data_IF_795308328984
#
_entry.id   IF_795308328984
#
_cell.length_a   1.000
_cell.length_b   1.000
_cell.length_c   1.000
_cell.angle_alpha   90.00
_cell.angle_beta   90.00
_cell.angle_gamma   90.00
#
_symmetry.space_group_name_H-M   'P 1'
#
loop_
_entity.id
_entity.type
_entity.pdbx_description
1 polymer ?
#
# COMPACT_ATOMS: atom_id res chain seq x y z
N UNK A 1 -3.79 11.78 -6.12
CA UNK A 1 -3.12 11.66 -7.37
C UNK A 1 -3.60 10.10 -7.60
N UNK A 2 -4.07 10.11 -8.88
CA UNK A 2 -4.25 9.04 -9.86
C UNK A 2 -3.23 8.41 -10.47
N UNK A 3 -3.05 7.42 -10.39
CA UNK A 3 -1.60 6.10 -10.95
C UNK A 3 -2.32 4.51 -11.16
N UNK A 4 -1.81 4.18 -12.01
CA UNK A 4 -2.37 2.98 -12.55
C UNK A 4 -0.77 1.63 -12.24
N UNK A 5 -1.35 1.10 -11.36
CA UNK A 5 -0.20 0.07 -11.69
C UNK A 5 -0.16 -0.64 -12.49
N UNK A 6 1.24 -0.88 -13.18
CA UNK A 6 1.67 -2.24 -14.44
C UNK A 6 2.51 -3.12 -13.98
N UNK A 7 1.73 -4.34 -13.98
CA UNK A 7 1.96 -5.69 -13.92
C UNK A 7 2.12 -5.84 -12.33
N UNK A 8 2.86 -6.90 -11.66
CA UNK A 8 3.34 -7.31 -10.06
C UNK A 8 3.54 -6.11 -9.32
N UNK A 9 3.49 -6.30 -7.77
CA UNK A 9 3.98 -5.58 -6.82
C UNK A 9 4.58 -6.56 -6.45
N UNK A 10 6.41 -6.01 -6.56
CA UNK A 10 7.49 -6.90 -6.13
C UNK A 10 8.32 -6.61 -4.59
N UNK A 11 8.95 -7.34 -4.05
CA UNK A 11 9.51 -7.17 -3.30
C UNK A 11 8.73 -6.67 -1.68
N UNK A 12 7.52 -7.18 -1.55
CA UNK A 12 6.60 -6.91 -0.79
C UNK A 12 7.22 -7.44 0.77
N UNK A 13 6.82 -6.47 1.58
CA UNK A 13 7.43 -6.19 3.00
C UNK A 13 6.67 -6.03 3.67
N UNK A 14 6.38 -6.33 5.37
CA UNK A 14 5.46 -6.03 6.24
C UNK A 14 6.01 -4.71 6.70
N UNK A 15 5.72 -3.26 6.90
CA UNK A 15 6.44 -2.16 7.72
C UNK A 15 5.92 -2.52 8.51
N UNK A 16 4.17 -2.85 9.10
CA UNK A 16 4.08 -2.58 10.56
C UNK A 16 2.55 -3.67 10.30
N UNK A 17 2.57 -4.31 11.85
CA UNK A 17 1.43 -4.95 11.81
C UNK A 17 0.72 -4.60 12.92
N UNK A 18 -0.85 -5.25 12.96
CA UNK A 18 -1.31 -4.83 13.71
C UNK A 18 -1.56 -3.73 14.93
N UNK A 19 -1.07 -3.51 16.10
CA UNK A 19 -1.04 -2.53 16.65
C UNK A 19 0.23 -1.72 16.69
N UNK A 20 1.16 -1.66 15.78
CA UNK A 20 2.16 -1.18 15.45
C UNK A 20 1.82 -0.30 14.06
N UNK A 21 0.44 -0.46 13.50
CA UNK A 21 0.08 0.82 12.88
C UNK A 21 -0.97 1.98 13.23
N UNK A 22 0.14 2.76 13.01
CA UNK A 22 0.07 4.25 13.38
C UNK A 22 -1.54 4.86 13.96
N UNK A 23 -2.52 4.20 12.87
CA UNK A 23 -4.12 4.39 12.51
C UNK A 23 -5.14 3.25 12.68
N UNK A 24 -4.37 2.42 13.53
CA UNK A 24 -4.88 0.86 13.44
C UNK A 24 -6.56 1.28 14.10
N UNK A 25 -6.76 2.27 14.91
CA UNK A 25 -7.90 1.94 15.63
C UNK A 25 -8.85 2.67 14.48
N UNK A 26 -8.52 3.49 13.46
CA UNK A 26 -9.42 4.09 12.68
C UNK A 26 -9.70 3.24 11.55
N UNK A 27 -8.57 2.03 11.17
CA UNK A 27 -8.75 1.00 10.02
C UNK A 27 -9.88 0.20 10.68
N UNK A 28 -9.76 0.09 11.72
CA UNK A 28 -10.40 -1.16 12.87
C UNK A 28 -11.72 -0.45 12.91
N UNK A 29 -11.99 1.04 12.99
CA UNK A 29 -14.00 1.42 13.61
C UNK A 29 -14.45 1.12 11.95
N UNK A 30 -13.59 1.39 10.99
CA UNK A 30 -14.04 1.74 9.32
C UNK A 30 -14.43 0.67 8.82
N UNK A 31 -13.46 -0.28 9.05
CA UNK A 31 -13.51 -1.59 8.25
C UNK A 31 -13.28 -2.88 8.94
N UNK A 32 -13.63 -2.99 10.32
CA UNK A 32 -13.78 -3.83 11.53
C UNK A 32 -12.28 -4.11 12.00
N UNK A 33 -12.49 -5.57 13.13
CA UNK A 33 -11.04 -6.11 13.78
C UNK A 33 -10.89 -7.03 12.43
N UNK A 34 -9.51 -7.40 12.47
CA UNK A 34 -8.53 -8.34 11.65
C UNK A 34 -7.53 -8.14 11.70
N UNK A 35 -6.60 -8.77 11.09
CA UNK A 35 -5.38 -9.30 10.67
C UNK A 35 -4.29 -7.84 10.16
N UNK A 36 -4.51 -6.32 10.58
CA UNK A 36 -3.88 -5.61 9.66
C UNK A 36 -2.57 -5.67 9.65
N UNK A 37 -1.96 -5.09 8.51
CA UNK A 37 -0.76 -5.28 8.21
C UNK A 37 -0.61 -4.11 7.01
N UNK A 38 0.46 -3.03 7.77
CA UNK A 38 0.95 -2.19 6.31
C UNK A 38 1.97 -2.68 5.69
N UNK A 39 1.76 -2.55 4.29
CA UNK A 39 2.55 -3.52 3.49
C UNK A 39 3.16 -2.25 2.46
N UNK A 40 4.38 -2.52 2.18
CA UNK A 40 5.02 -1.94 0.99
C UNK A 40 5.35 -2.91 -0.12
N UNK A 41 5.85 -2.34 -1.23
CA UNK A 41 6.22 -2.84 -2.72
C UNK A 41 6.93 -2.21 -3.54
N UNK A 42 7.26 -2.65 -4.50
CA UNK A 42 7.98 -1.64 -5.41
C UNK A 42 6.86 -2.20 -6.77
N UNK A 43 6.31 -1.50 -7.76
CA UNK A 43 5.84 -1.54 -8.79
C UNK A 43 5.96 -0.98 -9.91
N UNK A 44 5.81 -1.07 -11.19
CA UNK A 44 5.65 -0.02 -12.14
C UNK A 44 4.26 1.09 -12.20
N UNK A 45 4.17 2.02 -12.00
CA UNK A 45 2.96 3.05 -11.91
C UNK A 45 2.59 3.75 -13.62
N UNK A 46 2.15 3.97 -14.14
CA UNK A 46 1.51 5.03 -15.07
C UNK A 46 0.90 6.09 -14.43
N UNK A 47 1.43 7.17 -14.32
CA UNK A 47 0.94 8.60 -14.34
C UNK A 47 -0.15 8.98 -15.06
N UNK A 48 -0.76 10.16 -14.47
CA UNK A 48 -2.01 10.49 -15.29
C UNK A 48 -1.64 11.52 -16.40
N UNK A 49 0.31 11.98 -16.51
CA UNK A 49 0.70 12.14 -17.74
C UNK A 49 1.21 11.27 -18.80
N UNK A 50 0.71 9.72 -18.63
CA UNK A 50 0.75 8.37 -19.57
C UNK A 50 2.65 7.97 -19.04
N UNK A 51 3.31 8.83 -18.54
CA UNK A 51 4.68 8.58 -17.91
C UNK A 51 4.68 7.37 -17.28
N UNK A 52 5.81 5.89 -17.53
CA UNK A 52 5.47 4.73 -16.47
C UNK A 52 7.12 5.44 -15.71
N UNK A 53 6.73 5.07 -14.29
CA UNK A 53 7.63 4.86 -13.19
C UNK A 53 7.87 3.90 -12.14
N UNK A 54 9.08 3.48 -12.01
CA UNK A 54 9.24 2.75 -10.61
C UNK A 54 9.00 3.50 -9.65
N UNK A 55 8.02 3.15 -8.40
CA UNK A 55 7.31 3.88 -7.19
C UNK A 55 7.27 2.82 -6.22
N UNK A 56 7.66 3.13 -4.98
CA UNK A 56 7.40 2.36 -3.83
C UNK A 56 6.01 2.74 -3.10
N UNK A 57 5.36 1.52 -3.45
CA UNK A 57 3.79 1.40 -3.00
C UNK A 57 3.35 1.08 -1.77
N UNK A 58 2.64 2.10 -0.96
CA UNK A 58 2.54 1.41 0.80
C UNK A 58 0.80 1.21 0.79
N UNK A 59 0.28 0.24 1.53
CA UNK A 59 -1.32 0.13 1.88
C UNK A 59 -1.27 -0.76 3.02
N UNK A 60 -2.64 -1.45 2.88
CA UNK A 60 -3.25 -1.80 3.98
C UNK A 60 -3.96 -2.91 3.74
#
# INVERSE_FOLDING_TARGET
MHFEIIGDIKEIEAMAIGGSIRDIMRLQKQFGRGRWRKLKGFAKVRLQSGHIRKAELHWY
#
